data_IF_717307492314
#
_entry.id   IF_717307492314
#
_cell.length_a   1.000
_cell.length_b   1.000
_cell.length_c   1.000
_cell.angle_alpha   90.00
_cell.angle_beta   90.00
_cell.angle_gamma   90.00
#
_symmetry.space_group_name_H-M   'P 1'
#
loop_
_entity.id
_entity.type
_entity.pdbx_description
1 polymer ?
#
# COMPACT_ATOMS: atom_id res chain seq x y z
N UNK A 1 -26.44 0.71 44.57
CA UNK A 1 -26.24 1.89 43.94
C UNK A 1 -27.25 3.19 44.80
N UNK A 2 -26.78 4.10 45.26
CA UNK A 2 -27.32 4.79 46.03
C UNK A 2 -28.61 5.79 44.58
N UNK A 3 -29.96 5.86 45.00
CA UNK A 3 -30.22 6.50 44.16
C UNK A 3 -30.41 8.34 44.62
N UNK A 4 -30.04 9.10 44.53
CA UNK A 4 -29.24 10.43 44.45
C UNK A 4 -31.05 11.35 44.19
N UNK A 5 -31.83 11.09 43.37
CA UNK A 5 -33.25 11.56 43.31
C UNK A 5 -34.00 11.38 44.18
N UNK A 6 -33.98 9.98 44.34
CA UNK A 6 -34.89 9.50 45.59
C UNK A 6 -34.52 10.23 47.41
N UNK A 7 -32.99 10.65 47.26
CA UNK A 7 -32.36 11.65 48.48
C UNK A 7 -33.19 12.98 48.29
N UNK A 8 -33.03 13.43 47.08
CA UNK A 8 -33.43 15.26 46.85
C UNK A 8 -34.97 15.28 46.90
N UNK A 9 -35.77 13.54 46.83
CA UNK A 9 -37.34 13.72 46.75
C UNK A 9 -38.04 13.98 45.78
N UNK A 10 -37.38 13.83 44.36
CA UNK A 10 -37.78 14.27 43.07
C UNK A 10 -38.07 13.38 42.03
N UNK A 11 -38.66 13.41 40.60
CA UNK A 11 -38.59 12.18 39.92
C UNK A 11 -36.81 11.82 39.45
N UNK A 12 -37.53 10.43 39.19
CA UNK A 12 -35.77 9.81 38.38
C UNK A 12 -35.81 10.35 37.05
N UNK A 13 -34.48 11.16 36.62
CA UNK A 13 -34.60 11.70 35.85
C UNK A 13 -34.59 13.28 35.25
N UNK A 14 -35.31 13.59 36.69
CA UNK A 14 -35.46 14.78 36.45
C UNK A 14 -34.54 16.13 36.02
N UNK A 15 -35.27 17.02 35.61
CA UNK A 15 -33.93 18.28 35.02
C UNK A 15 -32.72 18.78 36.01
N UNK A 16 -31.70 19.45 35.59
CA UNK A 16 -30.65 20.30 36.55
C UNK A 16 -31.69 20.91 37.32
N UNK A 17 -32.03 22.01 36.56
CA UNK A 17 -32.92 23.07 37.46
C UNK A 17 -34.00 22.01 38.57
N UNK A 18 -34.46 21.05 38.44
CA UNK A 18 -35.30 20.29 39.49
C UNK A 18 -34.75 20.00 40.76
N UNK A 19 -33.02 19.15 40.45
CA UNK A 19 -32.28 18.71 41.05
C UNK A 19 -31.31 20.17 41.89
N UNK A 20 -31.42 21.54 41.13
CA UNK A 20 -30.36 22.96 41.98
C UNK A 20 -31.85 22.93 42.85
N UNK A 21 -32.93 23.33 42.68
CA UNK A 21 -34.42 23.70 43.95
C UNK A 21 -33.98 22.96 44.85
N UNK A 22 -34.50 21.64 44.60
CA UNK A 22 -34.74 20.30 45.41
C UNK A 22 -33.46 20.69 46.72
N UNK A 23 -32.07 20.74 46.19
CA UNK A 23 -31.23 20.52 46.29
C UNK A 23 -30.63 22.13 47.41
N UNK A 24 -31.46 22.62 47.17
CA UNK A 24 -31.40 24.29 48.21
C UNK A 24 -32.53 24.47 48.76
N UNK A 25 -33.68 23.69 48.70
CA UNK A 25 -34.48 23.46 49.73
C UNK A 25 -34.17 22.62 50.69
N UNK A 26 -33.51 21.77 50.80
CA UNK A 26 -33.14 21.11 51.44
C UNK A 26 -32.23 21.53 52.45
N UNK A 27 -31.08 21.64 52.17
CA UNK A 27 -29.95 22.08 52.66
C UNK A 27 -29.88 23.36 53.85
N UNK A 28 -31.45 24.10 53.21
CA UNK A 28 -31.92 25.11 54.41
C UNK A 28 -32.31 24.52 56.03
N UNK A 29 -33.17 23.38 55.52
CA UNK A 29 -33.64 22.69 56.72
C UNK A 29 -32.70 21.64 57.50
N UNK A 30 -31.41 21.30 56.73
CA UNK A 30 -30.59 19.69 57.32
C UNK A 30 -29.14 20.71 57.38
N UNK A 31 -28.70 22.02 57.15
CA UNK A 31 -27.54 22.38 57.70
C UNK A 31 -27.05 22.47 58.82
N UNK A 32 -25.85 21.79 59.39
CA UNK A 32 -25.57 22.08 60.83
C UNK A 32 -25.73 23.17 61.60
N UNK A 33 -25.44 24.21 60.78
CA UNK A 33 -25.63 26.02 61.65
C UNK A 33 -27.24 25.94 61.79
N UNK A 34 -28.29 25.36 61.41
CA UNK A 34 -29.63 25.64 61.48
C UNK A 34 -30.35 24.76 62.27
N UNK A 35 -30.09 23.30 62.12
CA UNK A 35 -30.48 22.03 62.21
C UNK A 35 -29.73 21.12 63.54
N UNK A 36 -30.59 21.27 64.97
CA UNK A 36 -30.58 20.52 65.81
C UNK A 36 -30.71 19.34 66.17
N UNK A 37 -30.96 18.63 64.67
CA UNK A 37 -31.05 17.24 64.69
C UNK A 37 -29.96 16.54 64.69
N UNK A 38 -29.57 14.89 65.23
CA UNK A 38 -28.23 14.31 65.01
C UNK A 38 -28.20 13.86 63.74
N UNK A 39 -28.91 13.66 62.92
CA UNK A 39 -29.27 13.26 61.59
C UNK A 39 -28.51 14.49 60.58
N UNK A 40 -28.73 15.49 60.92
CA UNK A 40 -28.39 16.59 59.92
C UNK A 40 -27.01 16.76 59.36
N UNK A 41 -26.00 16.37 59.87
CA UNK A 41 -24.33 15.96 59.24
C UNK A 41 -24.80 15.19 58.52
N UNK A 42 -25.26 13.69 58.62
CA UNK A 42 -25.38 13.10 57.59
C UNK A 42 -26.26 13.27 56.23
N UNK A 43 -27.19 13.86 57.05
CA UNK A 43 -28.25 14.61 55.55
C UNK A 43 -27.65 15.16 54.32
N UNK A 44 -27.07 16.21 55.46
CA UNK A 44 -26.08 17.07 54.63
C UNK A 44 -25.18 16.95 53.96
N UNK A 45 -24.28 15.69 54.35
CA UNK A 45 -23.74 15.37 53.41
C UNK A 45 -23.81 14.39 51.87
N UNK A 46 -24.86 13.15 52.22
CA UNK A 46 -25.61 13.25 51.04
C UNK A 46 -26.25 13.99 50.59
N UNK A 47 -27.14 14.85 50.75
CA UNK A 47 -27.23 15.94 49.64
C UNK A 47 -26.18 16.67 49.26
N UNK A 48 -25.02 17.09 49.68
CA UNK A 48 -23.62 17.14 48.91
C UNK A 48 -23.24 16.36 47.82
N UNK A 49 -22.87 15.27 47.89
CA UNK A 49 -22.95 14.10 46.95
C UNK A 49 -23.84 13.58 45.83
N UNK A 50 -24.92 14.11 45.82
CA UNK A 50 -26.14 14.00 45.88
C UNK A 50 -25.86 15.32 44.69
N UNK A 51 -26.12 16.60 44.91
CA UNK A 51 -25.68 17.54 44.25
C UNK A 51 -24.28 17.06 42.99
N UNK A 52 -23.51 16.72 43.48
CA UNK A 52 -22.21 16.30 42.44
C UNK A 52 -22.87 15.70 41.33
N UNK A 53 -23.76 14.71 41.75
CA UNK A 53 -23.72 13.90 40.87
C UNK A 53 -25.18 14.20 39.64
N UNK A 54 -25.87 15.17 40.31
CA UNK A 54 -27.02 15.48 39.41
C UNK A 54 -26.84 17.02 39.23
N UNK A 55 -26.05 18.02 39.73
CA UNK A 55 -26.27 19.55 39.41
C UNK A 55 -25.52 19.99 37.98
N UNK A 56 -24.96 19.48 37.83
CA UNK A 56 -24.10 19.62 36.21
C UNK A 56 -24.83 18.51 35.19
N UNK A 57 -24.71 19.21 33.80
CA UNK A 57 -25.33 18.08 32.84
C UNK A 57 -24.67 17.21 32.46
N UNK A 58 -23.04 17.03 32.47
CA UNK A 58 -21.74 16.18 32.75
C UNK A 58 -22.02 14.74 33.30
N UNK A 59 -22.16 15.77 34.73
CA UNK A 59 -22.28 14.82 35.65
C UNK A 59 -23.53 13.59 35.95
N UNK A 60 -25.02 14.71 35.34
CA UNK A 60 -26.24 13.71 35.20
C UNK A 60 -26.34 13.01 34.73
N UNK A 61 -25.31 13.07 33.08
CA UNK A 61 -25.48 11.99 32.07
C UNK A 61 -24.72 11.10 32.45
N UNK A 62 -23.79 10.76 32.90
CA UNK A 62 -22.36 9.91 33.46
C UNK A 62 -23.22 9.15 34.76
N UNK A 63 -24.30 9.68 35.48
CA UNK A 63 -24.47 9.06 36.33
C UNK A 63 -26.32 8.71 36.18
N UNK A 64 -27.05 9.20 35.03
CA UNK A 64 -28.49 8.39 34.21
C UNK A 64 -28.43 7.19 33.49
N UNK A 65 -26.78 7.16 33.00
CA UNK A 65 -26.29 6.09 32.22
C UNK A 65 -26.11 4.85 33.46
N UNK A 66 -25.66 4.98 34.43
CA UNK A 66 -25.29 4.15 35.37
C UNK A 66 -26.20 3.53 36.11
N UNK A 67 -26.87 4.14 36.53
CA UNK A 67 -28.69 4.27 36.96
C UNK A 67 -29.65 3.61 36.44
N UNK A 68 -29.50 3.89 34.81
CA UNK A 68 -30.02 2.67 33.83
C UNK A 68 -29.67 1.60 33.86
N UNK A 69 -28.20 1.74 33.68
CA UNK A 69 -27.89 0.02 33.78
C UNK A 69 -27.89 -0.55 34.61
N UNK A 70 -27.64 -0.07 35.97
CA UNK A 70 -28.05 -0.50 37.40
C UNK A 70 -29.77 -1.55 37.34
N UNK A 71 -30.38 -0.68 37.18
CA UNK A 71 -32.18 -0.43 36.41
C UNK A 71 -32.22 -1.88 35.52
N UNK A 72 -31.76 -1.90 34.80
CA UNK A 72 -31.52 -2.65 33.25
C UNK A 72 -30.87 -4.03 34.16
N UNK A 73 -30.09 -4.45 34.89
CA UNK A 73 -29.46 -5.59 36.03
C UNK A 73 -30.29 -6.04 36.61
N UNK A 74 -30.79 -5.47 37.85
CA UNK A 74 -32.13 -5.17 38.40
C UNK A 74 -33.35 -6.19 37.69
N UNK A 75 -33.53 -5.24 36.64
CA UNK A 75 -34.70 -6.28 35.66
C UNK A 75 -34.58 -7.47 35.22
N UNK A 76 -33.11 -8.07 34.98
CA UNK A 76 -32.93 -9.04 34.55
C UNK A 76 -32.41 -9.82 35.59
N UNK A 77 -32.56 -9.71 36.90
CA UNK A 77 -31.88 -10.63 37.90
C UNK A 77 -33.45 -11.07 38.51
N UNK A 78 -34.57 -10.22 38.43
CA UNK A 78 -35.83 -9.91 38.63
C UNK A 78 -36.56 -11.10 37.87
N UNK A 79 -36.63 -10.81 36.70
CA UNK A 79 -37.05 -11.21 35.41
C UNK A 79 -36.86 -13.20 35.08
N UNK A 80 -35.99 -13.40 36.34
CA UNK A 80 -36.14 -15.18 36.57
C UNK A 80 -35.10 -15.77 35.07
N UNK A 81 -34.92 -14.53 34.16
CA UNK A 81 -34.37 -15.52 32.96
C UNK A 81 -32.84 -14.96 33.73
N UNK A 82 -32.74 -16.79 33.89
CA UNK A 82 -31.58 -17.54 34.00
C UNK A 82 -31.09 -17.34 32.77
N UNK A 83 -30.14 -16.20 31.92
CA UNK A 83 -29.67 -16.86 30.93
C UNK A 83 -28.67 -17.22 31.82
N UNK A 84 -28.40 -18.81 32.19
CA UNK A 84 -27.71 -19.82 32.66
C UNK A 84 -26.85 -19.38 31.47
N UNK A 85 -25.35 -19.50 31.92
CA UNK A 85 -24.25 -19.07 31.41
C UNK A 85 -24.12 -20.26 30.43
N UNK A 86 -24.75 -19.53 28.69
CA UNK A 86 -24.65 -20.52 27.97
C UNK A 86 -22.86 -20.70 28.09
N UNK A 87 -22.51 -22.05 28.76
CA UNK A 87 -21.79 -23.02 28.58
C UNK A 87 -21.37 -22.53 27.05
N UNK A 88 -20.51 -21.47 26.32
CA UNK A 88 -20.22 -21.38 24.61
C UNK A 88 -19.66 -22.77 24.75
N UNK A 89 -20.54 -23.59 24.07
CA UNK A 89 -20.20 -24.87 23.67
C UNK A 89 -18.83 -24.98 22.88
N UNK A 90 -17.66 -25.67 23.72
CA UNK A 90 -16.55 -25.38 23.26
C UNK A 90 -15.97 -26.19 21.98
N UNK A 91 -16.27 -24.77 20.84
CA UNK A 91 -16.16 -25.45 19.85
C UNK A 91 -15.23 -26.25 19.19
N UNK A 92 -15.72 -27.18 18.99
CA UNK A 92 -14.78 -28.73 18.53
C UNK A 92 -13.46 -28.13 17.76
N UNK A 93 -12.45 -28.91 17.30
CA UNK A 93 -11.60 -28.60 16.30
C UNK A 93 -12.61 -29.10 14.70
N UNK A 94 -13.63 -29.91 15.07
CA UNK A 94 -14.34 -30.21 13.68
C UNK A 94 -14.87 -28.78 12.96
N UNK A 95 -15.99 -28.57 14.07
CA UNK A 95 -16.90 -27.25 14.08
C UNK A 95 -16.18 -25.79 13.39
N UNK A 96 -15.09 -25.92 14.19
CA UNK A 96 -13.83 -24.84 13.39
C UNK A 96 -13.50 -25.22 12.03
N UNK A 97 -12.94 -25.98 12.00
CA UNK A 97 -12.40 -26.82 10.37
C UNK A 97 -13.95 -26.59 9.56
N UNK A 98 -15.07 -27.17 9.64
CA UNK A 98 -16.32 -26.78 9.29
C UNK A 98 -16.49 -25.17 8.92
N UNK A 99 -16.71 -24.64 9.72
CA UNK A 99 -16.99 -22.85 9.83
C UNK A 99 -15.80 -22.66 8.83
N UNK A 100 -14.77 -22.94 8.70
CA UNK A 100 -13.68 -22.64 7.99
C UNK A 100 -14.04 -22.91 6.30
N UNK A 101 -13.99 -24.32 5.83
CA UNK A 101 -14.39 -24.61 4.96
C UNK A 101 -15.81 -23.77 4.55
N UNK A 102 -16.50 -23.36 5.52
CA UNK A 102 -17.87 -22.64 4.92
C UNK A 102 -17.54 -21.55 4.27
N UNK A 103 -16.80 -20.33 5.54
CA UNK A 103 -16.21 -19.51 5.10
C UNK A 103 -15.69 -19.13 3.97
N UNK A 104 -14.84 -20.30 3.35
CA UNK A 104 -14.01 -20.51 2.41
C UNK A 104 -14.99 -20.70 0.89
N UNK A 105 -16.00 -21.04 0.99
CA UNK A 105 -16.95 -21.36 -0.17
C UNK A 105 -17.37 -20.31 -0.15
N UNK A 106 -17.90 -19.72 0.61
CA UNK A 106 -18.80 -18.23 0.82
C UNK A 106 -17.98 -17.13 0.11
N UNK A 107 -16.83 -17.45 0.55
CA UNK A 107 -15.31 -16.45 0.00
C UNK A 107 -15.77 -16.82 -1.71
N UNK A 108 -15.59 -17.99 -2.44
CA UNK A 108 -15.67 -18.40 -3.82
C UNK A 108 -16.55 -17.92 -4.56
N UNK A 109 -17.74 -18.01 -3.70
CA UNK A 109 -19.33 -17.66 -4.21
C UNK A 109 -19.48 -15.90 -4.84
N UNK A 110 -18.76 -15.18 -3.79
CA UNK A 110 -18.46 -14.01 -3.54
C UNK A 110 -17.67 -13.87 -4.93
N UNK A 111 -16.70 -13.82 -5.03
CA UNK A 111 -15.83 -14.06 -6.59
C UNK A 111 -16.33 -14.30 -7.47
N UNK A 112 -16.70 -15.49 -7.77
CA UNK A 112 -17.60 -15.98 -8.97
C UNK A 112 -18.05 -14.40 -9.13
N UNK A 113 -19.47 -14.48 -8.47
CA UNK A 113 -20.35 -12.86 -8.73
C UNK A 113 -20.21 -11.74 -8.55
N UNK A 114 -19.23 -11.60 -8.07
CA UNK A 114 -18.20 -10.15 -8.47
C UNK A 114 -18.00 -10.39 -10.04
N UNK A 115 -17.10 -11.50 -10.11
CA UNK A 115 -16.82 -11.47 -11.90
C UNK A 115 -17.52 -11.65 -12.81
N UNK A 116 -19.21 -12.21 -12.54
CA UNK A 116 -19.57 -12.60 -13.64
C UNK A 116 -20.34 -11.30 -13.73
N UNK A 117 -20.64 -10.24 -12.41
CA UNK A 117 -20.86 -9.10 -12.83
C UNK A 117 -19.68 -7.88 -13.78
N UNK A 118 -18.42 -8.24 -13.59
CA UNK A 118 -17.30 -7.32 -14.23
C UNK A 118 -17.83 -7.73 -15.59
N UNK A 119 -18.12 -8.87 -16.09
CA UNK A 119 -17.73 -9.18 -17.29
C UNK A 119 -19.20 -8.78 -18.25
N UNK A 120 -19.63 -8.12 -17.40
CA UNK A 120 -21.33 -7.24 -18.29
C UNK A 120 -20.79 -6.26 -18.58
N UNK A 121 -19.70 -5.52 -18.11
CA UNK A 121 -19.11 -4.18 -18.19
C UNK A 121 -17.66 -4.46 -19.51
N UNK A 122 -17.14 -5.17 -19.33
CA UNK A 122 -15.79 -5.58 -19.89
C UNK A 122 -16.18 -7.01 -20.38
N UNK A 123 -15.96 -7.61 -20.95
CA UNK A 123 -16.36 -8.49 -21.85
C UNK A 123 -14.87 -9.51 -21.79
N UNK A 124 -14.89 -10.75 -21.65
CA UNK A 124 -13.57 -11.36 -21.38
C UNK A 124 -12.16 -11.41 -22.55
N UNK A 125 -12.70 -11.80 -24.02
CA UNK A 125 -12.05 -11.12 -24.54
C UNK A 125 -11.37 -9.59 -24.80
N UNK A 126 -12.02 -8.37 -24.63
CA UNK A 126 -11.13 -7.04 -23.95
C UNK A 126 -10.60 -7.08 -23.03
N UNK A 127 -10.68 -7.59 -21.79
CA UNK A 127 -9.76 -7.79 -20.98
C UNK A 127 -8.30 -8.68 -21.18
N UNK A 128 -8.41 -9.39 -22.08
CA UNK A 128 -7.23 -10.44 -22.51
C UNK A 128 -6.17 -8.75 -23.38
N UNK A 129 -6.87 -8.45 -24.00
CA UNK A 129 -6.22 -7.54 -24.98
C UNK A 129 -6.12 -6.44 -24.26
N UNK A 130 -6.90 -5.63 -24.06
CA UNK A 130 -5.71 -4.63 -22.74
C UNK A 130 -5.02 -4.74 -21.85
N UNK A 131 -4.95 -6.05 -21.57
CA UNK A 131 -4.04 -6.79 -20.53
C UNK A 131 -2.69 -7.03 -21.51
N UNK A 132 -2.48 -7.71 -22.24
CA UNK A 132 -1.80 -8.09 -23.81
C UNK A 132 -1.06 -6.47 -24.21
N UNK A 133 -1.87 -5.90 -24.35
CA UNK A 133 -1.56 -4.33 -24.81
C UNK A 133 -0.69 -3.66 -23.86
N UNK A 134 -0.82 -3.44 -22.46
CA UNK A 134 -0.40 -3.11 -21.27
C UNK A 134 0.67 -3.66 -21.34
N UNK A 135 0.95 -4.91 -21.16
CA UNK A 135 2.00 -5.74 -21.02
C UNK A 135 3.07 -5.20 -22.15
N UNK A 136 2.89 -5.06 -23.28
CA UNK A 136 3.42 -4.86 -24.94
C UNK A 136 4.45 -3.42 -24.90
N UNK A 137 3.59 -2.77 -24.30
CA UNK A 137 3.31 -1.11 -24.21
C UNK A 137 4.19 -0.87 -22.97
N UNK A 138 4.56 -1.45 -22.12
CA UNK A 138 5.59 -1.62 -21.17
C UNK A 138 7.08 -2.26 -21.47
N UNK A 139 6.64 -3.41 -22.03
CA UNK A 139 8.05 -3.90 -23.15
C UNK A 139 8.45 -2.64 -23.57
N UNK A 140 7.63 -2.25 -24.83
CA UNK A 140 8.53 -1.45 -25.45
C UNK A 140 9.32 0.13 -24.84
N UNK A 141 8.29 0.25 -23.86
CA UNK A 141 9.17 1.52 -22.76
C UNK A 141 10.18 1.44 -22.35
N UNK A 142 10.59 -0.35 -21.80
CA UNK A 142 11.71 -0.54 -21.60
C UNK A 142 12.81 -0.46 -22.46
N UNK A 143 12.52 -1.34 -23.67
CA UNK A 143 13.35 -1.55 -24.67
C UNK A 143 13.73 -0.42 -25.47
N UNK A 144 12.94 0.68 -25.56
CA UNK A 144 13.11 2.48 -26.30
C UNK A 144 13.90 2.85 -25.18
N UNK A 145 13.97 2.90 -23.83
CA UNK A 145 14.59 3.70 -23.12
C UNK A 145 15.87 3.23 -22.12
N UNK A 146 16.03 2.20 -22.93
CA UNK A 146 17.47 1.14 -22.12
C UNK A 146 18.76 2.00 -22.23
N UNK A 147 18.93 2.87 -23.09
CA UNK A 147 19.98 3.57 -23.42
C UNK A 147 19.88 4.76 -23.00
N UNK A 148 20.57 4.97 -21.47
CA UNK A 148 20.41 6.25 -20.83
C UNK A 148 21.24 7.55 -21.52
N UNK A 149 20.38 8.84 -21.66
CA UNK A 149 21.00 10.00 -22.27
C UNK A 149 21.57 10.34 -20.41
N UNK A 150 22.15 11.21 -20.41
CA UNK A 150 23.02 11.61 -19.36
C UNK A 150 22.25 12.74 -18.79
N UNK A 151 21.41 12.96 -17.76
CA UNK A 151 20.49 13.80 -17.49
C UNK A 151 19.43 14.25 -17.99
N UNK A 152 18.53 12.85 -18.62
CA UNK A 152 17.37 12.86 -19.41
C UNK A 152 16.74 11.97 -18.64
N UNK A 153 15.54 12.19 -18.34
CA UNK A 153 13.78 11.52 -17.76
C UNK A 153 14.00 10.02 -18.25
N UNK A 154 15.30 9.10 -18.99
CA UNK A 154 14.94 8.01 -19.56
C UNK A 154 15.37 6.73 -18.49
N UNK A 155 15.92 7.16 -17.35
CA UNK A 155 16.18 6.02 -16.01
C UNK A 155 14.29 6.30 -15.52
N UNK A 156 13.84 7.33 -15.56
CA UNK A 156 12.36 7.47 -14.77
C UNK A 156 11.33 6.46 -15.93
N UNK A 157 11.86 6.51 -17.37
CA UNK A 157 10.54 6.29 -18.26
C UNK A 157 10.63 4.78 -18.10
N UNK A 158 11.98 3.96 -17.67
CA UNK A 158 12.59 2.43 -17.76
C UNK A 158 11.61 1.50 -16.14
N UNK A 159 12.27 2.83 -15.17
CA UNK A 159 11.32 2.70 -13.80
C UNK A 159 9.75 2.35 -13.86
N UNK A 160 8.82 3.41 -14.98
CA UNK A 160 7.79 3.29 -15.11
C UNK A 160 7.18 2.08 -15.84
N UNK A 161 8.16 2.01 -17.04
CA UNK A 161 7.75 0.34 -17.72
C UNK A 161 8.03 -0.63 -17.00
N UNK A 162 8.91 -0.83 -16.21
CA UNK A 162 8.85 -2.01 -14.95
C UNK A 162 7.91 -1.96 -14.16
N UNK A 163 7.23 -0.94 -13.86
CA UNK A 163 5.94 -0.78 -12.42
C UNK A 163 4.82 -1.06 -14.03
N UNK A 164 4.57 -0.47 -14.77
CA UNK A 164 3.19 -0.85 -15.66
C UNK A 164 3.71 -2.76 -16.26
N UNK A 165 4.91 -2.96 -16.38
CA UNK A 165 5.09 -4.61 -16.94
C UNK A 165 4.61 -5.22 -15.34
N UNK A 166 4.77 -4.83 -14.27
CA UNK A 166 4.34 -6.14 -13.08
C UNK A 166 2.74 -5.86 -12.80
N UNK A 167 2.16 -4.36 -12.97
CA UNK A 167 0.80 -4.23 -13.16
C UNK A 167 -0.19 -4.94 -14.57
N UNK A 168 0.52 -5.13 -15.37
CA UNK A 168 -0.32 -5.70 -16.57
C UNK A 168 0.18 -7.24 -16.38
N UNK A 169 1.08 -7.88 -15.91
CA UNK A 169 1.43 -9.62 -15.50
C UNK A 169 0.49 -9.66 -13.82
N UNK A 170 0.15 -8.50 -13.08
CA UNK A 170 -0.41 -8.77 -11.59
C UNK A 170 -1.81 -9.05 -12.33
N UNK A 171 -2.62 -8.08 -13.33
CA UNK A 171 -3.52 -8.58 -13.69
C UNK A 171 -3.95 -9.84 -14.94
N UNK A 172 -2.92 -10.15 -15.32
CA UNK A 172 -3.04 -11.61 -16.10
C UNK A 172 -2.91 -12.73 -14.97
N UNK A 173 -2.46 -12.44 -13.83
CA UNK A 173 -2.54 -13.84 -12.88
C UNK A 173 -3.62 -13.66 -12.24
N UNK A 174 -4.29 -12.39 -12.22
CA UNK A 174 -5.67 -12.10 -11.62
C UNK A 174 -6.88 -12.85 -12.17
N UNK A 175 -6.95 -12.56 -13.27
CA UNK A 175 -7.64 -13.68 -14.16
C UNK A 175 -7.53 -14.76 -14.30
N UNK A 176 -6.54 -15.12 -14.62
CA UNK A 176 -6.16 -17.07 -14.48
C UNK A 176 -6.66 -17.24 -12.92
N UNK A 177 -6.50 -16.82 -11.88
CA UNK A 177 -6.40 -17.29 -10.99
C UNK A 177 -8.27 -17.10 -10.39
N UNK A 178 -8.61 -15.69 -10.94
CA UNK A 178 -10.31 -15.99 -10.87
C UNK A 178 -10.83 -17.51 -11.94
N UNK A 179 -10.54 -17.47 -12.82
CA UNK A 179 -11.16 -18.30 -13.51
C UNK A 179 -10.81 -19.98 -13.12
N UNK A 180 -9.17 -20.19 -12.07
CA UNK A 180 -9.16 -21.50 -11.43
C UNK A 180 -10.00 -21.66 -10.13
N UNK A 181 -10.41 -20.38 -9.35
CA UNK A 181 -11.73 -20.42 -8.28
C UNK A 181 -12.67 -20.50 -8.73
N UNK A 182 -13.06 -20.28 -10.13
CA UNK A 182 -14.38 -20.66 -10.42
C UNK A 182 -14.67 -22.14 -10.92
N UNK A 183 -13.70 -22.45 -11.36
CA UNK A 183 -13.52 -23.90 -12.30
C UNK A 183 -13.52 -24.47 -10.92
N UNK A 184 -12.85 -24.62 -9.80
CA UNK A 184 -12.61 -25.14 -8.33
C UNK A 184 -13.57 -25.33 -7.68
N UNK A 185 -15.01 -24.98 -8.20
CA UNK A 185 -16.56 -24.71 -7.46
C UNK A 185 -17.19 -26.03 -8.02
N UNK A 186 -16.76 -26.21 -9.39
CA UNK A 186 -17.61 -27.05 -10.12
C UNK A 186 -16.82 -28.31 -9.86
N UNK A 187 -15.49 -28.54 -10.11
CA UNK A 187 -14.52 -30.01 -10.10
C UNK A 187 -13.27 -29.60 -8.84
N UNK A 188 -12.83 -30.84 -8.83
CA UNK A 188 -12.03 -30.86 -7.69
C UNK A 188 -10.52 -30.35 -8.68
N UNK A 189 -9.78 -30.05 -8.56
CA UNK A 189 -8.72 -29.62 -9.02
C UNK A 189 -7.06 -30.37 -8.05
N UNK A 190 -6.58 -30.80 -8.85
CA UNK A 190 -5.63 -32.18 -7.69
C UNK A 190 -4.14 -30.92 -7.37
N UNK A 191 -3.94 -29.74 -8.04
CA UNK A 191 -2.71 -28.86 -7.87
C UNK A 191 -3.24 -27.87 -7.42
N UNK A 192 -1.96 -27.08 -6.38
CA UNK A 192 -2.11 -26.10 -5.59
C UNK A 192 -1.98 -24.81 -6.62
N UNK A 193 -2.94 -24.62 -7.52
CA UNK A 193 -3.17 -23.37 -8.76
C UNK A 193 -2.25 -21.91 -7.67
N UNK A 194 -2.95 -21.86 -6.62
CA UNK A 194 -2.72 -20.38 -6.04
C UNK A 194 -1.20 -20.46 -6.15
N UNK A 195 -0.09 -21.29 -5.88
CA UNK A 195 1.10 -21.34 -5.34
C UNK A 195 2.12 -21.71 -7.08
N UNK A 196 1.33 -21.77 -7.89
CA UNK A 196 1.58 -22.02 -9.50
C UNK A 196 1.62 -20.86 -10.06
N UNK A 197 0.92 -20.20 -9.91
CA UNK A 197 0.46 -18.49 -10.40
C UNK A 197 1.26 -17.82 -10.02
N UNK A 198 1.74 -17.36 -8.69
CA UNK A 198 2.60 -16.97 -7.81
C UNK A 198 3.60 -17.29 -8.74
N UNK A 199 4.14 -18.60 -8.59
CA UNK A 199 5.08 -18.59 -9.05
C UNK A 199 5.58 -18.42 -10.59
N UNK A 200 4.47 -18.36 -11.56
CA UNK A 200 4.74 -18.16 -12.99
C UNK A 200 4.68 -16.61 -12.92
N UNK A 201 3.91 -15.70 -12.05
CA UNK A 201 4.37 -13.96 -11.97
C UNK A 201 5.58 -13.93 -12.13
N UNK A 202 6.14 -14.40 -10.56
CA UNK A 202 7.77 -14.01 -10.28
C UNK A 202 8.39 -14.72 -11.34
N UNK A 203 8.41 -15.63 -11.90
CA UNK A 203 9.36 -16.19 -13.05
C UNK A 203 9.79 -15.00 -14.11
N UNK A 204 8.12 -14.91 -14.39
CA UNK A 204 7.65 -14.68 -15.84
C UNK A 204 8.05 -12.87 -15.64
N UNK A 205 7.85 -12.58 -14.75
CA UNK A 205 8.27 -11.14 -14.42
C UNK A 205 10.32 -10.68 -14.68
N UNK A 206 10.99 -11.69 -13.76
CA UNK A 206 12.24 -11.66 -13.54
C UNK A 206 12.70 -12.07 -15.47
N UNK A 207 12.05 -13.22 -16.56
CA UNK A 207 12.72 -13.69 -17.10
C UNK A 207 12.06 -12.87 -18.67
N UNK A 208 11.41 -11.66 -18.01
CA UNK A 208 10.79 -10.60 -19.47
C UNK A 208 12.01 -9.75 -19.03
N UNK A 209 12.40 -9.12 -17.98
CA UNK A 209 12.92 -8.12 -17.34
C UNK A 209 15.22 -8.70 -18.63
N UNK A 210 15.24 -9.80 -17.70
CA UNK A 210 16.06 -10.67 -18.78
C UNK A 210 16.27 -10.75 -20.18
N UNK A 211 14.90 -10.74 -20.47
CA UNK A 211 14.75 -11.00 -22.46
C UNK A 211 14.91 -9.68 -22.88
N UNK A 212 14.75 -8.48 -22.20
CA UNK A 212 15.04 -7.32 -22.41
C UNK A 212 16.34 -6.54 -22.44
N UNK A 213 16.57 -7.18 -21.48
CA UNK A 213 18.17 -6.61 -21.44
C UNK A 213 18.74 -7.16 -22.10
N UNK A 214 18.60 -9.08 -22.06
CA UNK A 214 19.53 -9.26 -23.16
C UNK A 214 19.38 -9.05 -25.10
N UNK A 215 18.09 -8.83 -25.22
CA UNK A 215 17.81 -8.10 -26.82
C UNK A 215 18.58 -6.81 -27.24
N UNK A 216 18.25 -5.63 -26.08
CA UNK A 216 19.51 -4.48 -25.87
C UNK A 216 20.43 -4.62 -26.07
N UNK A 217 21.52 -5.61 -25.27
CA UNK A 217 22.71 -6.48 -25.33
C UNK A 217 23.06 -6.50 -26.58
N UNK A 218 22.33 -7.44 -27.13
CA UNK A 218 22.18 -7.62 -28.57
C UNK A 218 22.74 -7.07 -29.36
N UNK A 219 21.60 -5.58 -29.25
CA UNK A 219 21.65 -5.02 -30.28
C UNK A 219 22.35 -3.66 -30.21
N UNK A 220 23.04 -3.48 -28.99
CA UNK A 220 24.39 -2.58 -29.19
C UNK A 220 25.58 -3.22 -29.20
N UNK A 221 25.53 -4.46 -29.24
CA UNK A 221 26.81 -5.55 -29.58
C UNK A 221 26.90 -5.77 -31.52
N UNK A 222 25.51 -6.24 -31.75
CA UNK A 222 25.48 -5.73 -33.39
C UNK A 222 25.56 -4.52 -34.01
N UNK A 223 25.42 -3.25 -33.24
CA UNK A 223 25.63 -1.91 -34.22
C UNK A 223 27.20 -1.49 -33.70
N UNK A 224 27.19 -1.41 -32.78
CA UNK A 224 28.84 -1.57 -32.57
C UNK A 224 29.69 -2.44 -33.55
N UNK A 225 29.59 -3.61 -33.80
CA UNK A 225 30.43 -4.47 -34.42
C UNK A 225 30.01 -3.96 -36.00
N UNK A 226 29.38 -3.95 -36.38
CA UNK A 226 28.84 -3.59 -37.60
C UNK A 226 28.74 -2.13 -38.50
N UNK A 227 28.18 -1.15 -37.67
CA UNK A 227 27.88 -0.13 -38.38
C UNK A 227 28.46 1.28 -36.71
N UNK A 228 29.48 1.18 -37.20
CA UNK A 228 30.10 2.04 -36.01
C UNK A 228 30.62 2.92 -36.30
N UNK A 229 31.36 4.26 -35.82
CA UNK A 229 32.09 4.99 -36.21
C UNK A 229 32.45 5.56 -34.98
N UNK A 230 33.54 6.59 -34.87
CA UNK A 230 34.43 7.39 -33.97
C UNK A 230 34.10 9.12 -33.94
N UNK A 231 34.37 8.89 -32.71
CA UNK A 231 33.93 10.70 -32.66
C UNK A 231 34.97 11.05 -31.42
N UNK A 232 35.43 12.21 -31.49
CA UNK A 232 36.03 12.86 -30.47
C UNK A 232 35.06 13.97 -29.55
N UNK A 233 35.26 12.78 -27.56
CA UNK A 233 34.70 13.24 -26.76
C UNK A 233 35.03 14.02 -26.04
N UNK A 234 34.87 14.90 -25.40
CA UNK A 234 35.38 15.81 -24.07
C UNK A 234 34.76 15.32 -22.86
N UNK A 235 35.78 14.89 -21.67
CA UNK A 235 35.73 14.59 -20.57
C UNK A 235 35.51 15.55 -19.92
N UNK A 236 34.28 15.57 -18.72
CA UNK A 236 33.41 16.05 -17.69
C UNK A 236 33.82 15.79 -16.74
N UNK A 237 35.04 16.11 -15.99
CA UNK A 237 35.84 16.14 -15.00
C UNK A 237 35.00 16.01 -13.36
N UNK A 238 34.01 17.44 -13.58
CA UNK A 238 33.36 17.68 -12.50
C UNK A 238 31.91 16.60 -11.96
N UNK A 239 31.37 16.18 -13.85
CA UNK A 239 30.50 15.12 -13.84
C UNK A 239 31.38 14.13 -13.33
N UNK A 240 32.33 13.20 -13.62
CA UNK A 240 32.96 12.02 -13.53
C UNK A 240 33.15 11.96 -11.66
N UNK A 241 32.91 10.86 -11.75
CA UNK A 241 33.28 9.75 -10.24
C UNK A 241 34.28 9.13 -10.27
N UNK A 242 34.13 8.74 -8.92
CA UNK A 242 35.23 7.17 -8.87
C UNK A 242 34.18 5.60 -9.71
N UNK A 243 34.88 5.64 -10.53
CA UNK A 243 33.80 3.75 -10.81
C UNK A 243 33.03 4.61 -12.52
N UNK A 244 33.03 5.83 -12.58
CA UNK A 244 32.56 5.82 -14.37
C UNK A 244 32.83 7.79 -14.66
N UNK A 245 33.01 7.42 -15.94
CA UNK A 245 33.51 9.13 -16.33
C UNK A 245 32.25 9.81 -17.73
N UNK A 246 31.69 11.32 -17.49
CA UNK A 246 30.80 11.35 -18.08
C UNK A 246 32.14 12.22 -19.46
N UNK A 247 31.24 11.88 -20.55
CA UNK A 247 31.96 12.20 -21.92
C UNK A 247 30.38 12.73 -22.50
N UNK A 248 31.11 14.01 -23.53
CA UNK A 248 30.32 14.70 -24.40
C UNK A 248 30.36 14.76 -25.64
N UNK A 249 30.01 14.58 -26.62
CA UNK A 249 30.61 14.06 -28.23
C UNK A 249 29.48 14.96 -28.79
N UNK A 250 29.57 15.35 -30.23
CA UNK A 250 28.95 15.87 -30.77
C UNK A 250 28.98 15.08 -32.26
N UNK A 251 27.73 14.82 -32.97
CA UNK A 251 27.50 13.80 -34.00
C UNK A 251 26.54 14.52 -34.79
N UNK A 252 27.06 14.80 -36.31
CA UNK A 252 25.33 15.30 -37.50
C UNK A 252 24.92 16.72 -36.63
N UNK A 253 25.77 17.38 -35.76
CA UNK A 253 25.37 18.62 -35.51
C UNK A 253 24.55 18.63 -34.05
N UNK A 254 24.43 17.23 -33.22
CA UNK A 254 23.74 16.88 -31.98
C UNK A 254 24.77 16.14 -30.75
N UNK A 255 24.85 17.10 -29.95
CA UNK A 255 25.09 17.00 -28.66
C UNK A 255 24.51 16.07 -27.80
N UNK A 256 25.70 14.94 -27.64
CA UNK A 256 25.31 13.53 -26.43
C UNK A 256 26.29 13.92 -25.49
N UNK A 257 25.52 13.46 -24.11
CA UNK A 257 26.17 13.31 -23.17
C UNK A 257 25.69 11.82 -22.38
N UNK A 258 27.12 11.22 -22.33
CA UNK A 258 27.08 9.86 -21.94
C UNK A 258 27.76 9.29 -20.90
N UNK A 259 27.36 8.49 -19.62
CA UNK A 259 28.16 8.36 -18.85
C UNK A 259 29.22 6.74 -19.27
N UNK A 260 30.12 6.77 -19.15
CA UNK A 260 30.69 5.92 -19.42
C UNK A 260 31.34 5.19 -18.16
N UNK A 261 30.88 3.56 -18.11
CA UNK A 261 31.23 2.81 -16.48
C UNK A 261 32.67 2.54 -16.71
N UNK A 262 33.71 3.33 -17.02
CA UNK A 262 35.12 3.17 -17.27
C UNK A 262 35.93 4.32 -16.52
N UNK A 263 37.15 4.58 -15.42
CA UNK A 263 37.39 5.44 -14.96
C UNK A 263 38.55 6.20 -15.81
N UNK A 264 38.54 7.54 -15.59
CA UNK A 264 39.51 8.59 -16.53
C UNK A 264 40.52 8.12 -16.64
N UNK A 265 40.94 7.43 -15.86
CA UNK A 265 42.84 6.83 -15.96
C UNK A 265 42.76 5.57 -17.02
N UNK A 266 41.78 4.89 -16.71
CA UNK A 266 41.42 3.59 -17.96
C UNK A 266 41.04 4.49 -19.50
N UNK A 267 40.82 5.57 -19.72
CA UNK A 267 40.48 6.03 -20.90
C UNK A 267 41.77 6.49 -21.84
N UNK A 268 41.47 6.81 -23.51
CA UNK A 268 42.82 6.91 -23.83
C UNK A 268 42.78 8.51 -23.90
N UNK A 269 43.70 9.38 -23.67
CA UNK A 269 43.80 10.64 -23.30
C UNK A 269 44.23 11.47 -24.07
N UNK A 270 43.37 12.35 -24.87
CA UNK A 270 43.81 12.61 -26.61
C UNK A 270 44.51 14.45 -25.53
N UNK A 271 44.94 15.24 -26.50
CA UNK A 271 44.89 16.64 -26.45
C UNK A 271 43.25 17.31 -25.78
N UNK A 272 44.03 18.67 -24.97
CA UNK A 272 42.99 19.34 -24.94
C UNK A 272 41.88 18.41 -24.06
N UNK A 273 41.53 17.28 -23.20
CA UNK A 273 40.68 16.50 -22.28
C UNK A 273 39.90 15.80 -22.96
N UNK A 274 40.37 15.48 -23.93
CA UNK A 274 39.55 14.57 -25.18
C UNK A 274 39.71 13.20 -24.76
N UNK A 275 38.58 12.63 -25.20
CA UNK A 275 38.78 10.70 -25.43
C UNK A 275 38.05 10.53 -26.81
N UNK A 276 38.89 9.40 -27.27
CA UNK A 276 38.26 8.80 -28.30
C UNK A 276 36.90 7.94 -28.09
N UNK A 277 34.96 8.30 -28.14
CA UNK A 277 34.61 7.30 -28.80
C UNK A 277 33.84 6.48 -29.29
N UNK A 278 33.26 5.25 -29.31
CA UNK A 278 33.24 4.07 -30.41
C UNK A 278 31.84 4.39 -30.49
N UNK A 279 30.83 4.85 -31.66
CA UNK A 279 29.79 4.81 -31.39
C UNK A 279 28.73 4.41 -32.60
N UNK A 280 27.47 3.81 -32.50
CA UNK A 280 26.77 3.23 -33.60
C UNK A 280 26.29 4.27 -34.23
N UNK A 281 26.64 4.25 -35.41
CA UNK A 281 25.88 5.16 -37.05
C UNK A 281 24.19 4.94 -36.61
N UNK A 282 23.27 3.89 -36.58
CA UNK A 282 21.87 4.28 -36.30
C UNK A 282 21.58 5.36 -35.12
N UNK A 283 22.01 4.79 -34.30
CA UNK A 283 21.36 6.13 -32.82
C UNK A 283 23.27 5.69 -31.93
N UNK A 284 23.49 7.13 -31.71
CA UNK A 284 24.96 7.76 -31.48
C UNK A 284 25.12 7.22 -29.79
N UNK A 285 23.92 7.30 -29.07
CA UNK A 285 23.50 7.07 -27.49
C UNK A 285 24.18 5.79 -27.23
N UNK A 286 24.20 4.94 -28.45
CA UNK A 286 25.02 3.64 -28.05
C UNK A 286 26.44 3.85 -28.68
N UNK A 287 26.70 3.87 -27.19
CA UNK A 287 28.63 3.89 -27.23
C UNK A 287 29.38 3.61 -26.37
N UNK A 288 30.68 3.15 -26.85
CA UNK A 288 31.50 2.37 -25.83
C UNK A 288 33.00 3.60 -25.52
N UNK A 289 33.96 3.10 -24.91
CA UNK A 289 35.09 3.40 -24.35
C UNK A 289 35.75 2.81 -25.65
N UNK A 290 36.55 3.61 -26.23
CA UNK A 290 38.00 3.22 -26.84
C UNK A 290 38.83 2.77 -25.77
N UNK A 291 39.24 1.28 -25.86
CA UNK A 291 40.45 0.77 -25.47
C UNK A 291 41.95 1.47 -26.22
N UNK A 292 42.87 1.38 -24.95
CA UNK A 292 43.88 1.65 -25.61
C UNK A 292 44.63 1.04 -26.91
N UNK A 293 44.62 -0.25 -27.20
CA UNK A 293 44.76 -1.37 -28.27
C UNK A 293 43.45 -0.65 -29.45
N UNK A 294 42.59 -0.15 -29.21
CA UNK A 294 41.79 0.36 -30.37
C UNK A 294 42.26 1.40 -30.69
N UNK A 295 42.97 2.05 -29.96
CA UNK A 295 43.38 3.69 -30.37
C UNK A 295 44.66 3.40 -31.49
N UNK A 296 44.94 2.48 -31.76
CA UNK A 296 45.74 2.44 -32.79
C UNK A 296 44.75 2.46 -34.22
N UNK A 297 43.66 1.87 -33.95
CA UNK A 297 42.80 1.77 -34.91
C UNK A 297 41.81 3.04 -35.38
N UNK A 298 42.36 3.65 -34.51
CA UNK A 298 41.77 5.36 -34.74
C UNK A 298 42.06 6.07 -36.21
N UNK A 299 40.78 6.51 -37.15
CA UNK A 299 41.54 7.66 -38.06
C UNK A 299 42.35 8.09 -37.94
N UNK A 300 43.26 8.76 -38.91
CA UNK A 300 44.06 9.31 -38.89
C UNK A 300 43.11 11.07 -38.82
N UNK A 301 42.19 10.98 -39.42
CA UNK A 301 41.51 12.51 -39.52
C UNK A 301 40.36 12.98 -38.24
N UNK A 302 40.80 11.91 -37.25
CA UNK A 302 40.22 12.54 -35.66
C UNK A 302 40.65 13.32 -35.00
#
# INVERSE_FOLDING_TARGET
MINYYKILGIETYASVSDAKDAYKKLIKVYHPDVSESPDAEEMTRLLNVAKDHTCSEEAKDTYDRKLKLAYLLEIQRLSGTRTTPSTKKKTTRSDLRAKIKKAKLERKRKIKYNYERSLKVLPQPYRNIGIVLLILWSMQLIYSHYFFHYGSFDRTLVIVGIGLLFIGMTFAASEVYTKYIIKSLQTNIDFNFEARIGYSLVLGFILSLAAISGLNEYREYYHLKNHYDYALATIDYKASLYGFTVVKYTVDGQVYFKRLDVETDQLIKLNNRRTAVKYAKINPIICEHVTPYQGYLLPRDL
#
